data_IF_535497765993
#
_entry.id   IF_535497765993
#
_cell.length_a   1.000
_cell.length_b   1.000
_cell.length_c   1.000
_cell.angle_alpha   90.00
_cell.angle_beta   90.00
_cell.angle_gamma   90.00
#
_symmetry.space_group_name_H-M   'P 1'
#
loop_
_entity.id
_entity.type
_entity.pdbx_description
1 polymer ?
#
# COMPACT_ATOMS: atom_id res chain seq x y z
N UNK A 1 26.16 -26.66 10.03
CA UNK A 1 26.06 -25.49 9.30
C UNK A 1 24.65 -25.07 9.83
N UNK A 2 24.43 -23.87 9.86
CA UNK A 2 23.03 -23.56 9.63
C UNK A 2 22.23 -22.72 8.83
N UNK A 3 20.86 -23.53 8.54
CA UNK A 3 20.15 -23.24 7.69
C UNK A 3 18.81 -22.73 8.02
N UNK A 4 18.67 -21.69 8.38
CA UNK A 4 17.62 -20.54 7.61
C UNK A 4 16.29 -20.57 6.40
N UNK A 5 15.38 -21.08 6.91
CA UNK A 5 14.19 -19.98 7.08
C UNK A 5 12.69 -20.15 7.27
N UNK A 6 12.32 -20.45 8.82
CA UNK A 6 11.12 -20.46 8.86
C UNK A 6 10.97 -19.24 9.66
N UNK A 7 10.34 -18.33 8.36
CA UNK A 7 9.70 -16.81 8.90
C UNK A 7 7.96 -17.21 8.26
N UNK A 8 7.56 -17.83 8.76
CA UNK A 8 6.13 -18.36 8.49
C UNK A 8 5.40 -17.63 9.56
N UNK A 9 5.58 -17.09 10.59
CA UNK A 9 4.58 -16.53 11.88
C UNK A 9 4.65 -15.41 11.99
N UNK A 10 5.36 -14.47 11.64
CA UNK A 10 5.81 -13.01 12.32
C UNK A 10 4.49 -11.91 11.54
N UNK A 11 3.55 -12.52 10.68
CA UNK A 11 3.44 -11.39 10.00
C UNK A 11 1.68 -10.67 10.20
N UNK A 12 1.29 -10.85 11.92
CA UNK A 12 0.65 -10.42 12.39
C UNK A 12 0.25 -9.59 13.76
N UNK A 13 1.39 -9.26 14.43
CA UNK A 13 1.44 -8.26 15.29
C UNK A 13 1.89 -6.39 15.14
N UNK A 14 2.19 -6.32 13.84
CA UNK A 14 3.00 -4.77 13.68
C UNK A 14 2.28 -4.24 12.46
N UNK A 15 0.93 -3.78 13.15
CA UNK A 15 0.24 -2.81 12.36
C UNK A 15 -0.47 -1.76 12.96
N UNK A 16 -0.22 -1.86 14.65
CA UNK A 16 -0.55 -1.41 15.40
C UNK A 16 0.06 0.03 16.46
N UNK A 17 0.82 0.67 15.83
CA UNK A 17 1.48 1.79 16.27
C UNK A 17 1.01 2.72 15.47
N UNK A 18 -0.50 3.78 15.72
CA UNK A 18 -0.92 5.08 15.14
C UNK A 18 -0.67 5.67 14.06
N UNK A 19 -1.72 5.56 13.73
CA UNK A 19 -2.00 6.04 12.18
C UNK A 19 -3.18 5.44 11.71
N UNK A 20 -4.51 5.77 11.46
CA UNK A 20 -5.70 5.50 11.18
C UNK A 20 -5.55 4.87 9.55
N UNK A 21 -5.60 3.57 9.22
CA UNK A 21 -5.18 2.71 7.85
C UNK A 21 -5.75 3.74 6.83
N UNK A 22 -7.11 4.66 7.03
CA UNK A 22 -6.95 5.35 6.14
C UNK A 22 -6.35 6.53 5.56
N UNK A 23 -5.37 7.01 6.38
CA UNK A 23 -4.55 8.01 6.12
C UNK A 23 -3.42 7.67 5.01
N UNK A 24 -2.88 6.52 5.78
CA UNK A 24 -2.25 5.51 5.14
C UNK A 24 -2.12 5.10 3.84
N UNK A 25 -3.78 4.66 3.46
CA UNK A 25 -3.78 4.26 2.35
C UNK A 25 -4.03 5.08 1.40
N UNK A 26 -4.59 6.72 2.03
CA UNK A 26 -4.34 7.79 0.55
C UNK A 26 -3.11 7.95 0.29
N UNK A 27 -1.88 7.91 1.09
CA UNK A 27 -0.63 8.22 1.04
C UNK A 27 -0.27 7.30 0.12
N UNK A 28 -0.66 6.27 -0.02
CA UNK A 28 -0.08 4.80 -1.21
C UNK A 28 -0.99 5.41 -2.29
N UNK A 29 -2.37 5.43 -2.03
CA UNK A 29 -3.00 5.48 -3.53
C UNK A 29 -2.17 7.14 -4.55
N UNK A 30 -1.95 8.10 -3.59
CA UNK A 30 -0.99 9.11 -4.15
C UNK A 30 0.21 8.70 -4.92
N UNK A 31 0.82 8.04 -3.51
CA UNK A 31 2.78 7.38 -4.65
C UNK A 31 1.82 6.55 -5.95
N UNK A 32 0.97 5.52 -5.44
CA UNK A 32 1.00 5.10 -6.58
C UNK A 32 0.13 5.84 -8.15
N UNK A 33 -0.43 6.82 -7.72
CA UNK A 33 -1.23 7.44 -9.14
C UNK A 33 -0.20 8.08 -9.78
N UNK A 34 1.27 8.70 -8.54
CA UNK A 34 2.28 9.29 -9.19
C UNK A 34 2.95 8.42 -10.14
N UNK A 35 2.98 6.98 -10.59
CA UNK A 35 3.63 6.12 -11.17
C UNK A 35 4.81 5.31 -9.99
N UNK A 36 4.78 5.55 -8.67
CA UNK A 36 5.85 4.87 -7.92
C UNK A 36 5.45 3.31 -8.08
N UNK A 37 6.86 3.00 -7.99
CA UNK A 37 6.74 1.05 -7.35
C UNK A 37 6.50 0.72 -6.18
N UNK A 38 6.20 -0.41 -6.21
CA UNK A 38 5.77 -0.85 -4.53
C UNK A 38 7.36 -0.59 -3.50
N UNK A 39 8.49 -0.63 -3.89
CA UNK A 39 9.44 -0.62 -3.67
C UNK A 39 9.85 1.07 -3.09
N UNK A 40 9.89 1.94 -3.98
CA UNK A 40 9.58 3.03 -4.08
C UNK A 40 8.36 3.66 -2.99
N UNK A 41 7.62 3.36 -2.78
CA UNK A 41 6.56 3.59 -1.87
C UNK A 41 6.60 2.91 -0.38
N UNK A 42 7.42 1.86 -0.32
CA UNK A 42 7.47 1.10 0.88
C UNK A 42 8.78 2.00 1.36
N UNK A 43 9.54 2.33 0.68
CA UNK A 43 10.72 3.34 1.21
C UNK A 43 10.53 4.56 1.36
N UNK A 44 9.52 5.30 0.90
CA UNK A 44 9.39 6.64 1.55
C UNK A 44 8.45 6.59 2.65
N UNK A 45 6.98 5.78 2.83
CA UNK A 45 6.51 5.25 4.05
C UNK A 45 6.96 4.71 5.39
N UNK A 46 8.20 4.31 5.02
CA UNK A 46 9.14 3.34 5.94
C UNK A 46 8.39 2.34 6.07
N UNK A 47 7.64 1.57 5.48
CA UNK A 47 7.29 0.26 5.43
C UNK A 47 7.37 -0.71 4.75
N UNK A 48 7.27 -2.60 4.98
CA UNK A 48 7.75 -3.23 3.59
C UNK A 48 6.92 -3.11 2.59
N UNK A 49 7.56 -3.24 1.10
CA UNK A 49 6.92 -3.81 0.09
C UNK A 49 5.11 -4.59 0.27
N UNK A 50 5.43 -6.30 1.23
CA UNK A 50 4.07 -6.78 1.24
C UNK A 50 3.39 -5.97 1.86
N UNK A 51 3.60 -5.01 2.80
CA UNK A 51 2.46 -4.32 3.55
C UNK A 51 1.92 -3.39 2.80
N UNK A 52 2.81 -3.01 1.77
CA UNK A 52 2.42 -1.37 0.59
C UNK A 52 1.63 -2.70 -0.59
N UNK A 53 1.55 -4.10 -0.68
CA UNK A 53 1.35 -5.07 -1.61
C UNK A 53 -0.63 -4.88 -0.95
N UNK A 54 -0.92 -5.43 0.29
CA UNK A 54 -1.77 -5.75 1.36
C UNK A 54 -2.72 -4.24 1.22
N UNK A 55 -1.47 -3.01 1.52
CA UNK A 55 -2.79 -1.51 1.53
C UNK A 55 -3.35 -1.56 -0.21
N UNK A 56 -2.49 -1.67 -0.86
CA UNK A 56 -3.17 -1.97 -2.61
C UNK A 56 -4.18 -2.32 -2.82
N UNK A 57 -4.21 -4.05 -2.22
CA UNK A 57 -5.42 -4.44 -2.26
C UNK A 57 -6.86 -4.28 -1.73
N UNK A 58 -6.47 -3.62 -0.33
CA UNK A 58 -7.64 -3.22 0.22
C UNK A 58 -8.26 -1.60 0.04
N UNK A 59 -7.00 -1.17 -0.74
CA UNK A 59 -7.23 0.51 -1.41
C UNK A 59 -8.18 -0.03 -3.07
N UNK A 60 -7.89 -1.25 -3.76
CA UNK A 60 -8.85 -1.68 -4.70
C UNK A 60 -10.33 -2.01 -4.22
N UNK A 61 -10.21 -3.02 -3.27
CA UNK A 61 -11.50 -3.40 -2.96
C UNK A 61 -12.59 -2.19 -2.32
N UNK A 62 -11.80 -1.48 -1.92
CA UNK A 62 -12.52 -0.58 -1.49
C UNK A 62 -12.90 0.89 -2.21
N UNK A 63 -11.95 1.43 -3.38
CA UNK A 63 -12.15 1.94 -4.78
C UNK A 63 -13.11 1.38 -5.91
N UNK A 64 -13.44 -0.14 -5.61
CA UNK A 64 -14.13 -1.09 -6.88
C UNK A 64 -13.22 -1.33 -7.94
N UNK A 65 -11.73 -1.08 -8.05
CA UNK A 65 -10.91 -1.01 -9.28
C UNK A 65 -10.12 -2.45 -8.92
N UNK A 66 -9.66 -3.11 -9.88
CA UNK A 66 -9.15 -4.30 -10.49
C UNK A 66 -7.97 -4.05 -10.17
N UNK A 67 -7.08 -2.98 -10.91
CA UNK A 67 -5.81 -2.95 -11.41
C UNK A 67 -5.29 -1.46 -10.97
N UNK A 68 -4.06 -1.46 -10.85
CA UNK A 68 -3.09 0.11 -10.90
C UNK A 68 -3.76 0.95 -11.79
N UNK A 69 -3.59 0.89 -13.26
CA UNK A 69 -4.12 2.06 -13.78
C UNK A 69 -5.54 2.49 -13.63
N UNK A 70 -6.47 1.35 -13.37
CA UNK A 70 -8.08 1.87 -12.75
C UNK A 70 -7.39 2.64 -11.51
N UNK A 71 -6.66 2.32 -10.55
CA UNK A 71 -6.81 3.27 -9.32
C UNK A 71 -6.23 4.36 -9.37
N UNK A 72 -5.31 4.44 -10.33
CA UNK A 72 -4.52 5.80 -10.59
C UNK A 72 -5.61 6.72 -11.41
N UNK A 73 -5.74 6.15 -12.69
CA UNK A 73 -7.46 7.18 -12.83
C UNK A 73 -8.22 7.56 -11.97
N UNK A 74 -8.73 6.72 -11.34
CA UNK A 74 -9.99 6.82 -10.06
C UNK A 74 -9.36 7.66 -9.52
N UNK A 75 -8.00 8.36 -8.89
CA UNK A 75 -7.41 9.24 -7.92
C UNK A 75 -6.92 10.54 -8.63
N UNK A 76 -6.86 10.63 -10.07
CA UNK A 76 -6.92 11.09 -10.83
C UNK A 76 -7.95 12.42 -11.13
N UNK A 77 -9.38 11.68 -11.73
CA UNK A 77 -10.70 12.08 -11.48
C UNK A 77 -11.54 12.72 -10.42
N UNK A 78 -10.20 12.53 -9.08
CA UNK A 78 -10.90 13.19 -7.67
C UNK A 78 -10.09 13.79 -6.94
N UNK A 79 -8.77 13.90 -7.68
CA UNK A 79 -7.72 14.74 -7.32
C UNK A 79 -7.91 16.70 -7.84
N UNK A 80 -8.85 16.20 -9.26
CA UNK A 80 -9.13 17.69 -9.99
C UNK A 80 -10.39 18.48 -9.09
N UNK A 81 -10.99 17.57 -8.34
CA UNK A 81 -12.49 18.37 -7.68
C UNK A 81 -11.92 19.15 -6.44
N UNK A 82 -10.68 19.52 -6.44
CA UNK A 82 -10.28 20.31 -5.03
C UNK A 82 -9.56 22.04 -5.75
#
# INVERSE_FOLDING_TARGET
MVTSLANGARQRRETDATGTSEGREAEVLALLAKGATNAAIALELGISENTVKDHTRRIYAKLGVQNRAEAAAWYARHKDAG
#
